data_IF_317663096321
#
_entry.id   IF_317663096321
#
_cell.length_a   1.000
_cell.length_b   1.000
_cell.length_c   1.000
_cell.angle_alpha   90.00
_cell.angle_beta   90.00
_cell.angle_gamma   90.00
#
_symmetry.space_group_name_H-M   'P 1'
#
loop_
_entity.id
_entity.type
_entity.pdbx_description
1 polymer ?
#
# COMPACT_ATOMS: atom_id res chain seq x y z
N UNK A 1 15.09 -8.69 14.38
CA UNK A 1 15.29 -8.05 13.45
C UNK A 1 14.82 -6.54 14.10
N UNK A 2 16.02 -5.68 13.90
CA UNK A 2 16.11 -4.23 14.45
C UNK A 2 14.87 -3.42 13.51
N UNK A 3 13.64 -2.89 13.94
CA UNK A 3 12.68 -2.30 13.31
C UNK A 3 13.05 -0.83 12.71
N UNK A 4 13.58 -1.31 11.32
CA UNK A 4 13.89 0.03 10.68
C UNK A 4 12.50 1.05 10.37
N UNK A 5 12.55 1.54 10.91
CA UNK A 5 11.20 3.24 10.15
C UNK A 5 11.60 2.96 8.62
N UNK A 6 12.46 3.56 8.10
CA UNK A 6 12.72 3.71 6.55
C UNK A 6 12.10 2.75 6.10
N UNK A 7 11.99 1.26 6.28
CA UNK A 7 11.53 0.29 5.80
C UNK A 7 9.86 0.21 5.51
N UNK A 8 9.72 0.66 6.74
CA UNK A 8 7.62 0.84 6.46
C UNK A 8 7.36 2.06 5.97
N UNK A 9 8.21 3.55 5.70
CA UNK A 9 8.32 4.29 4.90
C UNK A 9 8.01 3.94 3.49
N UNK A 10 8.92 3.08 2.68
CA UNK A 10 9.26 3.08 2.00
C UNK A 10 8.09 1.94 1.20
N UNK A 11 7.94 0.63 2.09
CA UNK A 11 6.61 -0.13 1.72
C UNK A 11 5.16 0.90 1.63
N UNK A 12 5.30 1.88 2.31
CA UNK A 12 4.03 2.51 2.41
C UNK A 12 4.02 3.37 0.75
N UNK A 13 4.65 4.18 0.81
CA UNK A 13 4.91 4.74 -0.70
C UNK A 13 4.98 3.60 -1.59
N UNK A 14 5.44 2.70 -1.59
CA UNK A 14 4.96 1.37 -3.13
C UNK A 14 3.71 1.28 -2.98
N UNK A 15 3.21 0.85 -1.55
CA UNK A 15 1.90 -0.12 -1.91
C UNK A 15 0.91 1.44 -2.66
N UNK A 16 0.84 2.66 -1.69
CA UNK A 16 0.62 3.77 -2.79
C UNK A 16 0.60 3.93 -3.78
N UNK A 17 1.81 4.15 -4.46
CA UNK A 17 2.10 3.81 -5.82
C UNK A 17 1.36 2.66 -6.54
N UNK A 18 1.24 1.28 -6.24
CA UNK A 18 0.66 0.40 -6.79
C UNK A 18 -0.72 0.52 -6.81
N UNK A 19 -1.54 0.85 -5.78
CA UNK A 19 -2.65 1.15 -5.46
C UNK A 19 -3.16 2.14 -7.15
N UNK A 20 -2.48 3.70 -6.90
CA UNK A 20 -2.49 4.12 -8.04
C UNK A 20 -2.82 4.24 -9.29
N UNK A 21 -1.45 2.95 -9.63
CA UNK A 21 -1.25 2.50 -10.82
C UNK A 21 -2.35 1.33 -11.07
N UNK A 22 -3.12 0.36 -10.05
CA UNK A 22 -3.97 -0.15 -10.54
C UNK A 22 -5.40 0.03 -10.33
N UNK A 23 -5.71 1.06 -9.85
CA UNK A 23 -7.06 2.02 -9.67
C UNK A 23 -6.86 2.58 -10.71
N UNK A 24 -6.19 3.75 -10.72
CA UNK A 24 -6.48 4.52 -12.35
C UNK A 24 -6.95 4.24 -13.57
N UNK A 25 -6.38 2.98 -13.75
CA UNK A 25 -6.36 2.43 -15.19
C UNK A 25 -8.17 1.84 -15.25
N UNK A 26 -8.36 1.41 -13.94
CA UNK A 26 -9.96 1.15 -14.13
C UNK A 26 -10.94 2.47 -14.22
N UNK A 27 -10.55 3.07 -13.53
CA UNK A 27 -11.20 4.76 -13.59
C UNK A 27 -11.36 4.80 -14.72
N UNK A 28 -10.41 4.63 -15.60
CA UNK A 28 -9.83 5.69 -17.37
C UNK A 28 -10.70 4.60 -18.26
N UNK A 29 -10.22 3.50 -18.28
CA UNK A 29 -10.51 2.61 -19.59
C UNK A 29 -11.04 1.54 -18.41
N UNK A 30 -12.50 1.24 -19.33
CA UNK A 30 -13.27 -0.53 -18.94
C UNK A 30 -12.85 -1.07 -19.94
N UNK A 31 -12.49 -1.30 -21.26
CA UNK A 31 -11.82 -1.79 -21.88
C UNK A 31 -10.65 -2.71 -21.15
N UNK A 32 -10.16 -2.20 -20.29
CA UNK A 32 -8.81 -3.09 -20.20
C UNK A 32 -9.04 -4.60 -19.83
N UNK A 33 -8.07 -5.25 -20.66
CA UNK A 33 -7.85 -6.67 -20.51
C UNK A 33 -7.32 -7.28 -19.57
N UNK A 34 -7.38 -6.68 -18.42
CA UNK A 34 -6.61 -7.19 -17.55
C UNK A 34 -8.11 -7.71 -16.41
N UNK A 35 -7.61 -8.92 -15.35
CA UNK A 35 -8.64 -9.46 -15.07
C UNK A 35 -8.96 -8.59 -13.91
N UNK A 36 -10.72 -8.25 -13.85
CA UNK A 36 -11.71 -7.96 -12.92
C UNK A 36 -10.89 -7.93 -11.40
N UNK A 37 -11.00 -9.27 -11.58
CA UNK A 37 -10.69 -10.00 -10.16
C UNK A 37 -9.28 -9.95 -9.37
N UNK A 38 -8.23 -9.99 -10.59
CA UNK A 38 -6.52 -9.71 -9.91
C UNK A 38 -6.95 -8.41 -9.71
N UNK A 39 -7.44 -7.55 -10.18
CA UNK A 39 -6.98 -5.84 -9.88
C UNK A 39 -7.60 -5.98 -8.58
N UNK A 40 -8.72 -6.16 -8.36
CA UNK A 40 -9.41 -6.23 -6.88
C UNK A 40 -8.77 -6.63 -6.01
N UNK A 41 -7.99 -8.07 -6.10
CA UNK A 41 -6.90 -8.40 -5.35
C UNK A 41 -5.60 -7.82 -4.92
N UNK A 42 -5.58 -7.29 -6.01
CA UNK A 42 -4.03 -6.06 -5.78
C UNK A 42 -4.53 -5.28 -5.20
N UNK A 43 -5.27 -4.09 -4.85
CA UNK A 43 -6.11 -3.68 -4.69
C UNK A 43 -6.03 -3.42 -2.85
N UNK A 44 -6.92 -5.01 -2.44
CA UNK A 44 -7.12 -5.25 -1.64
C UNK A 44 -6.07 -5.61 -0.76
N UNK A 45 -4.86 -6.41 -1.17
CA UNK A 45 -3.13 -6.71 -0.77
C UNK A 45 -2.33 -5.49 -0.66
N UNK A 46 -2.89 -4.31 -1.52
CA UNK A 46 -1.87 -3.23 -1.56
C UNK A 46 -2.42 -2.21 -0.24
N UNK A 47 -3.72 -1.95 -0.28
CA UNK A 47 -4.53 -1.53 0.81
C UNK A 47 -3.83 -1.82 2.25
N UNK A 48 -3.80 -3.03 2.39
CA UNK A 48 -3.82 -3.99 3.89
C UNK A 48 -2.36 -3.67 3.86
N UNK A 49 -1.18 -3.94 2.84
CA UNK A 49 -0.13 -3.45 2.88
C UNK A 49 0.14 -2.04 3.70
N UNK A 50 -0.14 -1.06 2.66
CA UNK A 50 -0.49 0.20 3.52
C UNK A 50 -1.01 0.77 5.04
N UNK A 51 -1.86 0.01 5.04
CA UNK A 51 -2.34 0.27 6.57
C UNK A 51 -1.70 -0.62 7.53
N UNK A 52 -0.99 -1.42 7.15
CA UNK A 52 0.03 -2.68 8.15
C UNK A 52 1.17 -1.44 8.08
N UNK A 53 2.00 -0.89 6.93
CA UNK A 53 2.83 0.24 7.25
C UNK A 53 2.81 1.69 7.70
N UNK A 54 1.30 1.68 7.85
CA UNK A 54 1.09 3.30 8.18
C UNK A 54 0.78 2.77 9.96
N UNK A 55 0.70 1.77 10.12
CA UNK A 55 0.28 1.62 11.56
C UNK A 55 1.67 1.37 12.17
N UNK A 56 2.70 0.54 11.50
CA UNK A 56 3.93 0.23 12.59
C UNK A 56 4.61 1.27 12.49
N UNK A 57 4.49 2.60 11.32
CA UNK A 57 5.07 4.05 11.74
C UNK A 57 4.44 4.59 12.73
N UNK A 58 3.04 4.67 13.44
CA UNK A 58 2.55 5.12 14.29
C UNK A 58 3.29 4.77 15.63
N UNK A 59 3.38 3.16 15.45
CA UNK A 59 3.71 2.45 16.82
C UNK A 59 5.31 2.70 17.31
N UNK A 60 6.06 3.07 16.33
CA UNK A 60 7.44 3.64 16.56
C UNK A 60 7.60 4.96 16.77
N UNK A 61 6.41 6.09 16.38
CA UNK A 61 6.37 7.10 16.45
C UNK A 61 6.58 7.33 18.15
N UNK A 62 5.22 6.58 18.59
CA UNK A 62 4.63 6.90 19.60
C UNK A 62 5.99 6.12 20.54
N UNK A 63 6.63 5.20 20.36
CA UNK A 63 7.78 4.35 21.42
C UNK A 63 9.00 5.50 21.29
N UNK A 64 9.10 6.65 20.18
CA UNK A 64 9.90 7.26 20.66
C UNK A 64 9.60 8.72 21.25
N UNK A 65 8.53 8.79 21.69
CA UNK A 65 8.19 10.05 22.37
C UNK A 65 7.42 9.70 23.63
N UNK A 66 7.83 7.98 24.60
CA UNK A 66 7.77 7.83 25.48
C UNK A 66 9.15 7.63 26.46
#
# INVERSE_FOLDING_TARGET
MKQNPLLYVVTLYVSAAVLVLVFLPGLINEEGHFSHFVQHLLIIAGAATFAYAAERLRQLAGQRKA
#
